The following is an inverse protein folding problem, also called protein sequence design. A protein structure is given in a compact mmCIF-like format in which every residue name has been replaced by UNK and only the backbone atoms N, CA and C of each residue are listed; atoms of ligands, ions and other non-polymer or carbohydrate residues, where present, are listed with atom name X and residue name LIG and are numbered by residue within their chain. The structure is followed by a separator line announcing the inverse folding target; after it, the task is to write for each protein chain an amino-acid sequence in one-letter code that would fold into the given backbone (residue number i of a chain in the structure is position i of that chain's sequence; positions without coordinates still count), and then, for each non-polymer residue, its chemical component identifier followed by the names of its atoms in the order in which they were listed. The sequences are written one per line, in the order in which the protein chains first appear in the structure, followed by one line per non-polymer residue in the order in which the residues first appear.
data_IF_201668123317
#
_entry.id   IF_201668123317
#
_cell.length_a   1.000
_cell.length_b   1.000
_cell.length_c   1.000
_cell.angle_alpha   90.00
_cell.angle_beta   90.00
_cell.angle_gamma   90.00
#
_symmetry.space_group_name_H-M   'P 1'
#
loop_
_entity.id
_entity.type
_entity.pdbx_description
1 polymer ?
#
# COMPACT_ATOMS: atom_id res chain seq x y z
N UNK A 1 7.54 4.44 -19.12
CA UNK A 1 7.58 4.30 -20.97
C UNK A 1 8.97 3.37 -21.54
N UNK A 2 9.90 3.72 -21.49
CA UNK A 2 11.40 3.34 -21.68
C UNK A 2 11.33 2.20 -21.12
N UNK A 3 11.37 1.24 -19.95
CA UNK A 3 11.07 0.14 -19.24
C UNK A 3 9.88 -0.72 -19.99
N UNK A 4 8.78 -0.63 -20.51
CA UNK A 4 7.89 -1.38 -21.39
C UNK A 4 8.51 -1.43 -22.64
N UNK A 5 8.94 -0.28 -23.46
CA UNK A 5 9.55 -0.63 -24.57
C UNK A 5 10.62 -1.45 -24.48
N UNK A 6 11.76 -1.62 -23.55
CA UNK A 6 13.00 -2.14 -23.76
C UNK A 6 12.05 -3.84 -23.38
N UNK A 7 11.20 -3.88 -22.79
CA UNK A 7 10.18 -5.26 -22.67
C UNK A 7 9.87 -5.64 -23.86
N UNK A 8 9.73 -4.98 -25.01
CA UNK A 8 8.81 -4.90 -26.04
C UNK A 8 7.41 -4.78 -26.70
N UNK A 9 6.99 -3.69 -25.74
CA UNK A 9 5.89 -3.26 -25.61
C UNK A 9 5.62 -1.92 -26.50
N UNK A 10 4.70 -1.99 -27.73
CA UNK A 10 4.61 -0.88 -28.37
C UNK A 10 4.02 0.38 -27.65
N UNK A 11 4.03 0.87 -27.45
CA UNK A 11 3.93 2.38 -26.47
C UNK A 11 2.86 2.59 -27.50
N UNK A 12 1.67 3.49 -26.91
CA UNK A 12 0.96 4.49 -27.80
C UNK A 12 1.17 5.63 -28.04
N UNK A 13 2.07 6.31 -29.16
CA UNK A 13 2.83 7.55 -28.80
C UNK A 13 2.03 8.78 -29.09
N UNK A 14 0.44 8.68 -29.15
CA UNK A 14 -0.54 9.52 -29.39
C UNK A 14 -0.78 10.16 -27.66
N UNK A 15 -1.04 9.29 -27.00
CA UNK A 15 -1.26 9.01 -25.46
C UNK A 15 0.13 9.68 -24.95
N UNK A 16 1.65 9.60 -25.23
CA UNK A 16 2.73 9.88 -24.95
C UNK A 16 2.99 11.09 -25.22
N UNK A 17 2.82 11.20 -26.55
CA UNK A 17 2.95 12.91 -26.84
C UNK A 17 1.76 13.54 -26.28
N UNK A 18 1.00 13.63 -25.57
CA UNK A 18 -0.67 13.77 -25.07
C UNK A 18 0.30 14.30 -23.42
N UNK A 19 0.52 13.48 -22.94
CA UNK A 19 1.38 13.43 -21.56
C UNK A 19 2.65 14.15 -21.75
N UNK A 20 3.30 14.36 -22.73
CA UNK A 20 4.31 15.45 -22.97
C UNK A 20 4.26 16.51 -23.10
N UNK A 21 2.72 17.27 -24.02
CA UNK A 21 2.52 18.14 -24.53
C UNK A 21 2.60 19.33 -23.21
N UNK A 22 2.80 20.52 -23.89
CA UNK A 22 2.74 22.10 -23.45
C UNK A 22 1.38 21.97 -22.73
N UNK A 23 -0.13 21.68 -23.27
CA UNK A 23 -1.26 21.56 -23.23
C UNK A 23 -1.79 20.71 -22.33
N UNK A 24 -0.86 19.70 -21.58
CA UNK A 24 -0.94 19.23 -20.75
C UNK A 24 -0.59 19.42 -19.56
N UNK A 25 0.25 20.30 -19.47
CA UNK A 25 1.45 21.13 -18.43
C UNK A 25 0.36 21.19 -16.74
N UNK A 26 -0.52 21.99 -17.07
CA UNK A 26 -2.00 22.00 -15.84
C UNK A 26 -2.06 20.80 -15.78
N UNK A 27 -2.25 19.71 -15.82
CA UNK A 27 -2.20 18.02 -15.10
C UNK A 27 -0.88 17.62 -14.86
N UNK A 28 0.26 18.40 -14.85
CA UNK A 28 1.31 17.49 -14.67
C UNK A 28 1.35 18.14 -13.18
N UNK A 29 2.00 17.29 -12.28
CA UNK A 29 2.53 17.92 -10.75
C UNK A 29 3.78 18.84 -11.10
N UNK A 30 3.60 20.01 -10.40
CA UNK A 30 4.49 21.02 -10.46
C UNK A 30 5.63 20.36 -9.93
N UNK A 31 6.99 20.64 -10.84
CA UNK A 31 8.10 20.52 -10.03
C UNK A 31 8.70 21.64 -9.46
N UNK A 32 7.65 21.72 -8.48
CA UNK A 32 8.12 23.07 -7.66
C UNK A 32 8.80 22.33 -6.79
N UNK A 33 10.26 22.73 -6.90
CA UNK A 33 10.80 23.09 -5.73
C UNK A 33 11.09 21.64 -4.33
N UNK A 34 11.13 21.28 -4.11
CA UNK A 34 11.54 20.46 -3.37
C UNK A 34 11.84 21.20 -1.83
N UNK A 35 12.56 22.84 -2.12
CA UNK A 35 13.10 23.28 -1.08
C UNK A 35 12.11 24.44 -0.41
N UNK A 36 10.60 24.05 -1.38
CA UNK A 36 9.69 25.66 -0.98
C UNK A 36 8.43 23.87 -0.18
N UNK A 37 8.28 23.91 1.02
CA UNK A 37 7.55 23.23 1.47
C UNK A 37 5.84 23.54 1.41
N UNK A 38 5.36 23.62 0.26
CA UNK A 38 3.93 24.52 -0.17
C UNK A 38 2.86 23.57 -0.21
N UNK A 39 1.65 24.08 -0.13
CA UNK A 39 0.61 23.11 -0.14
C UNK A 39 0.59 22.34 -1.52
N UNK A 40 1.38 22.67 -2.89
CA UNK A 40 0.95 22.68 -4.19
C UNK A 40 1.64 21.12 -4.29
N UNK A 41 2.77 20.87 -3.21
CA UNK A 41 3.39 19.32 -3.09
C UNK A 41 2.66 18.10 -3.05
N UNK A 42 1.54 18.15 -2.49
CA UNK A 42 0.58 17.40 -2.53
C UNK A 42 -1.00 16.99 -3.53
N UNK A 43 -0.62 18.36 -4.61
CA UNK A 43 -1.59 17.81 -5.84
C UNK A 43 -1.17 16.79 -6.50
N UNK A 44 -2.53 16.46 -6.60
CA UNK A 44 -2.61 15.04 -7.75
C UNK A 44 -3.32 15.54 -9.13
N UNK A 45 -2.44 15.96 -9.60
CA UNK A 45 -2.85 16.53 -10.86
C UNK A 45 -2.89 15.65 -12.09
N UNK A 46 -4.24 15.33 -11.95
CA UNK A 46 -4.71 13.86 -13.19
C UNK A 46 -5.28 14.62 -13.84
N UNK A 47 -5.41 14.46 -15.39
CA UNK A 47 -6.68 14.83 -16.24
C UNK A 47 -7.58 14.16 -16.06
N UNK A 48 -8.67 14.67 -15.86
CA UNK A 48 -10.21 14.18 -16.19
C UNK A 48 -9.95 13.14 -17.68
N UNK A 49 -10.66 12.21 -17.49
CA UNK A 49 -11.35 11.40 -18.62
C UNK A 49 -11.52 12.28 -20.10
N UNK A 50 -12.46 13.34 -19.60
CA UNK A 50 -13.06 14.18 -20.65
C UNK A 50 -11.61 14.68 -21.21
N UNK A 51 -10.51 14.88 -20.92
CA UNK A 51 -9.66 15.86 -21.54
C UNK A 51 -8.71 15.42 -22.90
N UNK A 52 -8.54 13.91 -22.65
CA UNK A 52 -8.27 12.89 -23.75
C UNK A 52 -9.61 12.86 -24.75
N UNK A 53 -9.04 13.86 -25.80
CA UNK A 53 -9.41 14.61 -27.19
C UNK A 53 -9.55 12.84 -27.96
N UNK A 54 -10.73 13.17 -28.81
CA UNK A 54 -11.57 12.24 -30.19
C UNK A 54 -9.64 11.45 -30.52
N UNK A 55 -9.17 12.15 -30.89
CA UNK A 55 -7.63 11.51 -31.57
C UNK A 55 -7.00 10.64 -30.47
N UNK A 56 -7.13 11.14 -29.10
CA UNK A 56 -5.94 10.33 -28.46
C UNK A 56 -7.02 9.12 -27.88
N UNK A 57 -8.32 9.35 -27.79
CA UNK A 57 -9.19 7.75 -27.85
C UNK A 57 -9.26 7.15 -28.70
N UNK A 58 -9.06 7.52 -30.16
CA UNK A 58 -9.77 6.58 -31.31
C UNK A 58 -8.48 5.75 -31.10
N UNK A 59 -6.83 6.79 -30.88
CA UNK A 59 -5.66 5.91 -30.82
C UNK A 59 -5.28 4.56 -30.39
N UNK A 60 -6.21 4.03 -28.90
CA UNK A 60 -5.88 3.07 -27.59
C UNK A 60 -6.67 1.95 -28.40
N UNK A 61 -7.36 1.76 -29.79
CA UNK A 61 -7.73 0.53 -30.08
C UNK A 61 -6.77 -0.17 -31.24
N UNK A 62 -5.61 0.53 -31.30
CA UNK A 62 -4.43 0.06 -32.22
C UNK A 62 -3.14 -0.45 -31.22
N UNK A 63 -3.29 0.11 -29.95
CA UNK A 63 -2.81 -0.03 -28.94
C UNK A 63 -3.39 -1.03 -27.58
N UNK A 64 -4.33 -1.57 -28.23
CA UNK A 64 -5.26 -2.32 -27.26
C UNK A 64 -5.18 -3.75 -26.27
N UNK A 65 -3.82 -4.36 -26.54
CA UNK A 65 -3.79 -5.03 -25.50
C UNK A 65 -3.71 -4.88 -24.06
N UNK A 66 -3.50 -3.63 -23.52
CA UNK A 66 -3.45 -3.40 -21.80
C UNK A 66 -3.79 -1.83 -22.00
N UNK A 67 -4.37 -1.32 -21.03
CA UNK A 67 -3.52 -0.15 -20.72
C UNK A 67 -3.30 0.19 -19.23
N UNK A 68 -2.43 0.57 -18.93
CA UNK A 68 -1.62 0.45 -17.91
C UNK A 68 -1.85 2.10 -17.36
N UNK A 69 -2.80 1.91 -16.17
CA UNK A 69 -2.99 3.20 -15.86
C UNK A 69 -1.74 3.27 -13.84
N UNK A 70 -1.27 4.64 -14.17
CA UNK A 70 -0.57 4.68 -12.84
C UNK A 70 -1.16 5.90 -11.87
N UNK A 71 -1.54 5.25 -10.57
CA UNK A 71 -1.53 5.97 -9.11
C UNK A 71 -0.39 6.67 -8.66
N UNK A 72 -0.34 7.48 -8.45
CA UNK A 72 1.18 8.30 -8.03
C UNK A 72 0.44 9.47 -6.87
N UNK A 73 1.39 9.28 -5.52
CA UNK A 73 1.03 10.03 -4.83
C UNK A 73 2.28 10.21 -4.13
N UNK A 74 2.70 11.60 -3.38
CA UNK A 74 4.19 12.25 -2.80
C UNK A 74 3.97 12.56 -1.32
N UNK A 75 4.58 12.01 -0.48
CA UNK A 75 4.73 12.45 1.22
C UNK A 75 6.32 12.04 1.50
N UNK A 76 6.47 12.60 2.49
CA UNK A 76 7.71 13.13 2.69
C UNK A 76 7.85 13.77 4.30
N UNK A 77 9.29 14.28 4.49
CA UNK A 77 9.60 14.82 5.63
C UNK A 77 8.96 16.38 5.36
N UNK A 78 8.47 16.69 6.22
CA UNK A 78 7.42 18.22 6.30
C UNK A 78 6.48 18.42 5.74
N UNK A 79 6.15 16.96 5.14
CA UNK A 79 4.93 17.26 4.18
C UNK A 79 3.94 15.61 4.61
N UNK A 80 3.15 16.28 5.50
CA UNK A 80 2.78 14.83 5.80
C UNK A 80 1.20 14.82 4.82
N UNK A 81 0.99 13.28 5.05
CA UNK A 81 0.09 12.92 4.08
C UNK A 81 -1.58 13.30 4.80
N UNK A 82 -2.66 14.30 4.09
CA UNK A 82 -3.70 14.33 4.20
C UNK A 82 -4.60 13.10 4.41
N UNK A 83 -4.96 12.45 5.32
CA UNK A 83 -5.31 11.98 5.68
C UNK A 83 -7.20 12.20 5.97
N UNK A 84 -8.38 11.87 5.82
CA UNK A 84 -9.60 12.63 5.99
C UNK A 84 -9.34 13.98 7.16
N UNK A 85 -9.04 14.75 6.25
CA UNK A 85 -9.02 16.22 7.17
C UNK A 85 -10.37 16.41 8.23
N UNK A 86 -10.57 16.38 9.36
CA UNK A 86 -11.49 17.07 10.07
C UNK A 86 -12.22 18.10 9.29
N UNK A 87 -11.22 18.72 8.74
CA UNK A 87 -11.26 20.19 9.03
C UNK A 87 -11.49 20.67 7.00
N UNK A 88 -11.76 19.40 6.37
CA UNK A 88 -12.01 19.40 4.53
C UNK A 88 -11.30 20.70 4.07
N UNK A 89 -9.84 20.32 4.36
CA UNK A 89 -8.82 20.97 4.01
C UNK A 89 -8.72 20.53 2.35
N UNK A 90 -9.47 21.33 1.14
CA UNK A 90 -8.71 21.24 -0.09
C UNK A 90 -7.66 21.34 -0.44
N UNK A 91 -6.77 19.94 -0.40
CA UNK A 91 -5.74 20.41 -1.58
C UNK A 91 -5.69 20.86 -2.25
N UNK A 92 -6.69 21.76 -3.25
CA UNK A 92 -5.90 22.77 -3.99
C UNK A 92 -6.15 22.87 -5.15
N UNK A 93 -6.37 20.97 -5.20
CA UNK A 93 -7.08 20.28 -6.83
C UNK A 93 -8.63 20.23 -6.66
N UNK A 94 -9.43 20.76 -5.71
CA UNK A 94 -11.03 20.41 -5.46
C UNK A 94 -11.12 19.73 -5.96
N UNK A 95 -10.92 18.23 -5.27
CA UNK A 95 -11.03 17.02 -5.55
C UNK A 95 -11.19 16.21 -4.44
N UNK A 96 -11.79 16.93 -3.17
CA UNK A 96 -11.88 16.61 -1.86
C UNK A 96 -10.57 15.94 -0.91
N UNK A 97 -11.51 16.05 0.62
CA UNK A 97 -10.33 15.87 1.49
C UNK A 97 -9.42 14.80 1.56
N UNK A 98 -9.78 13.40 0.96
CA UNK A 98 -8.76 12.37 1.09
C UNK A 98 -8.06 11.86 0.28
N UNK A 99 -6.37 12.26 0.51
CA UNK A 99 -5.29 12.06 -0.29
C UNK A 99 -5.08 11.26 -0.59
N UNK A 100 -5.45 10.13 -0.06
CA UNK A 100 -5.55 8.33 0.22
C UNK A 100 -6.38 7.54 -0.98
N UNK A 101 -6.95 8.31 -1.22
CA UNK A 101 -8.54 7.86 -2.35
C UNK A 101 -7.73 8.08 -3.52
N UNK A 102 -8.83 7.58 -4.46
CA UNK A 102 -8.74 7.86 -5.75
C UNK A 102 -9.62 9.37 -5.79
N UNK A 103 -9.02 9.91 -6.69
CA UNK A 103 -9.62 11.16 -6.54
C UNK A 103 -10.74 11.23 -7.86
N UNK A 104 -11.40 12.20 -7.81
CA UNK A 104 -13.18 12.29 -8.92
C UNK A 104 -11.93 12.51 -10.74
N UNK A 105 -10.99 12.73 -10.38
CA UNK A 105 -9.53 12.72 -12.23
C UNK A 105 -9.65 11.03 -12.69
N UNK A 106 -8.76 10.42 -11.45
CA UNK A 106 -8.22 9.05 -11.45
C UNK A 106 -9.71 8.45 -11.50
N UNK A 107 -10.83 8.45 -10.87
CA UNK A 107 -12.24 7.74 -11.04
C UNK A 107 -12.31 7.80 -12.86
N UNK A 108 -12.85 8.68 -12.82
CA UNK A 108 -12.77 9.17 -14.14
C UNK A 108 -12.53 8.17 -15.35
N UNK A 109 -11.02 8.42 -15.41
CA UNK A 109 -10.03 7.77 -16.04
C UNK A 109 -10.47 6.16 -15.89
N UNK A 110 -10.43 5.74 -14.86
CA UNK A 110 -10.88 3.96 -15.07
C UNK A 110 -12.42 3.38 -15.28
N UNK A 111 -12.93 4.52 -15.21
CA UNK A 111 -14.48 3.99 -16.20
C UNK A 111 -14.67 4.36 -17.30
N UNK A 112 -13.53 5.75 -18.17
CA UNK A 112 -12.75 5.46 -19.29
C UNK A 112 -12.62 4.10 -19.98
N UNK A 113 -11.72 4.18 -18.95
CA UNK A 113 -10.93 2.45 -19.49
C UNK A 113 -11.70 1.53 -19.26
N UNK A 114 -13.08 1.30 -18.04
CA UNK A 114 -13.89 -0.04 -18.56
C UNK A 114 -14.91 0.00 -19.43
N UNK A 115 -15.31 1.57 -19.95
CA UNK A 115 -15.76 1.62 -21.02
C UNK A 115 -15.64 1.29 -22.13
N UNK A 116 -14.19 1.52 -22.73
CA UNK A 116 -13.38 0.90 -23.79
C UNK A 116 -12.89 -0.52 -23.41
N UNK A 117 -12.53 -1.67 -22.50
CA UNK A 117 -12.45 -2.68 -22.25
C UNK A 117 -13.88 -3.66 -22.66
N UNK A 118 -15.30 -2.84 -22.07
CA UNK A 118 -16.43 -3.80 -22.42
C UNK A 118 -16.97 -3.16 -24.02
N UNK A 119 -16.41 -2.31 -24.67
CA UNK A 119 -16.38 -2.43 -25.96
C UNK A 119 -15.46 -3.08 -26.84
N UNK A 120 -14.24 -3.39 -26.00
CA UNK A 120 -13.61 -4.48 -26.65
C UNK A 120 -11.90 -3.56 -27.33
N UNK A 121 -12.12 -2.08 -26.89
CA UNK A 121 -11.29 -1.34 -27.52
C UNK A 121 -9.96 -1.88 -26.42
N UNK A 122 -9.93 -2.06 -25.42
CA UNK A 122 -8.95 -2.86 -24.84
C UNK A 122 -9.14 -4.05 -24.08
N UNK A 123 -7.90 -4.83 -23.93
CA UNK A 123 -8.35 -6.20 -23.18
C UNK A 123 -8.28 -6.21 -22.00
N UNK A 124 -7.14 -5.50 -21.45
CA UNK A 124 -6.68 -5.48 -19.79
C UNK A 124 -6.57 -4.38 -19.27
N UNK A 125 -6.75 -3.98 -18.21
CA UNK A 125 -6.24 -2.62 -17.29
C UNK A 125 -5.55 -3.12 -16.28
N UNK A 126 -4.35 -2.66 -16.21
CA UNK A 126 -3.15 -2.95 -15.35
C UNK A 126 -3.10 -1.79 -14.44
N UNK A 127 -3.08 -1.55 -12.79
CA UNK A 127 -2.94 -0.26 -12.17
C UNK A 127 -1.34 -0.39 -11.45
N UNK A 128 -0.92 0.65 -11.48
CA UNK A 128 0.75 0.70 -11.19
C UNK A 128 0.16 1.55 -9.87
N UNK A 129 0.61 1.25 -8.76
CA UNK A 129 0.34 2.21 -7.35
C UNK A 129 2.17 2.95 -7.27
N UNK A 130 2.37 3.92 -7.84
CA UNK A 130 3.88 4.56 -7.57
C UNK A 130 3.52 5.27 -6.17
N UNK A 131 3.24 4.97 -5.35
CA UNK A 131 3.69 5.54 -3.92
C UNK A 131 4.57 4.50 -2.83
N UNK A 132 5.09 5.64 -1.97
CA UNK A 132 6.34 4.57 -1.04
C UNK A 132 4.82 4.31 0.37
N UNK A 133 4.03 4.61 0.53
CA UNK A 133 2.63 4.26 1.65
C UNK A 133 1.91 3.55 1.08
N UNK A 134 0.30 3.48 1.97
CA UNK A 134 -0.23 2.29 1.42
C UNK A 134 -1.65 3.58 1.10
N UNK A 135 -2.85 3.58 -0.22
CA UNK A 135 -3.47 4.26 -0.16
C UNK A 135 -4.84 2.97 -0.55
N UNK A 136 -6.06 3.87 -0.35
CA UNK A 136 -7.16 2.80 -0.27
C UNK A 136 -7.18 1.79 -1.16
N UNK A 137 -7.64 0.58 -0.90
CA UNK A 137 -7.62 -0.52 -2.08
C UNK A 137 -8.50 -0.52 -1.99
N UNK A 138 -9.94 0.08 -2.39
CA UNK A 138 -11.46 -0.49 -2.40
C UNK A 138 -11.57 -0.55 -4.08
N UNK A 139 -10.74 0.27 -4.95
CA UNK A 139 -11.01 0.10 -6.35
C UNK A 139 -10.38 -1.12 -6.33
N UNK A 140 -9.34 -1.97 -6.03
CA UNK A 140 -9.05 -3.37 -6.44
C UNK A 140 -10.08 -4.41 -6.54
N UNK A 141 -11.32 -4.28 -5.16
CA UNK A 141 -12.11 -5.05 -5.85
C UNK A 141 -13.02 -5.04 -7.08
N UNK A 142 -12.63 -4.50 -7.71
CA UNK A 142 -13.42 -3.92 -9.46
C UNK A 142 -12.82 -5.21 -10.22
N UNK A 143 -13.79 -5.98 -10.48
CA UNK A 143 -13.38 -7.14 -11.68
C UNK A 143 -12.62 -6.63 -12.59
N UNK A 144 -13.23 -5.22 -13.52
CA UNK A 144 -12.24 -5.07 -14.41
C UNK A 144 -10.92 -5.10 -14.56
N UNK A 145 -10.44 -5.16 -13.01
CA UNK A 145 -8.68 -4.24 -12.95
C UNK A 145 -8.54 -5.73 -13.28
N UNK A 146 -7.75 -5.84 -13.98
CA UNK A 146 -7.05 -7.54 -14.25
C UNK A 146 -5.86 -7.96 -13.53
N UNK A 147 -5.19 -6.25 -13.08
CA UNK A 147 -3.78 -6.38 -11.92
C UNK A 147 -3.79 -5.32 -11.64
N UNK A 148 -2.66 -5.42 -10.46
CA UNK A 148 -2.60 -4.66 -9.90
C UNK A 148 -0.84 -4.67 -9.69
N UNK A 149 0.33 -3.65 -9.39
CA UNK A 149 1.24 -3.53 -8.88
C UNK A 149 1.59 -2.50 -7.72
N UNK A 150 2.08 -2.93 -6.39
CA UNK A 150 2.60 -1.40 -6.19
C UNK A 150 3.83 -1.12 -6.06
N UNK A 151 4.08 -0.17 -6.47
CA UNK A 151 5.82 -0.49 -7.15
C UNK A 151 6.45 0.82 -6.09
N UNK A 152 5.74 0.96 -5.27
CA UNK A 152 6.29 2.01 -4.12
C UNK A 152 6.64 3.49 -4.86
N UNK A 153 7.80 4.19 -4.35
CA UNK A 153 8.50 4.98 -4.91
C UNK A 153 9.49 4.83 -5.93
N UNK A 154 9.06 5.20 -7.48
CA UNK A 154 9.84 4.65 -8.08
C UNK A 154 11.19 5.40 -8.43
N UNK A 155 12.21 4.81 -7.82
CA UNK A 155 13.63 5.41 -8.02
C UNK A 155 14.62 4.66 -9.81
N UNK A 156 15.58 4.23 -9.42
CA UNK A 156 16.07 3.37 -10.44
C UNK A 156 15.75 2.23 -10.84
N UNK A 157 14.57 1.78 -10.08
CA UNK A 157 13.59 0.18 -10.29
C UNK A 157 12.86 0.12 -11.31
N UNK A 158 12.37 1.06 -12.13
CA UNK A 158 11.53 0.99 -13.03
C UNK A 158 11.46 0.65 -14.09
N UNK A 159 12.80 0.03 -14.39
CA UNK A 159 13.55 -1.13 -15.35
C UNK A 159 12.35 -2.19 -15.29
N UNK A 160 12.25 -2.47 -14.17
CA UNK A 160 11.86 -3.74 -13.67
C UNK A 160 10.95 -3.83 -14.28
N UNK A 161 9.64 -3.17 -14.60
CA UNK A 161 8.09 -2.70 -14.73
C UNK A 161 7.58 -3.69 -15.94
N UNK A 162 8.48 -3.19 -17.02
CA UNK A 162 8.15 -4.49 -18.50
C UNK A 162 8.89 -5.27 -18.48
N UNK A 163 9.56 -5.59 -17.46
CA UNK A 163 9.73 -7.52 -17.25
C UNK A 163 9.20 -8.08 -16.35
N UNK A 164 8.07 -7.34 -15.28
CA UNK A 164 7.34 -8.10 -14.45
C UNK A 164 6.17 -8.25 -15.22
N UNK A 165 5.77 -7.18 -15.81
CA UNK A 165 4.30 -7.35 -16.98
C UNK A 165 4.38 -8.47 -18.29
N UNK A 166 5.27 -8.71 -18.27
CA UNK A 166 5.78 -9.61 -19.50
C UNK A 166 6.15 -11.28 -19.11
N UNK A 167 6.35 -11.44 -17.99
CA UNK A 167 6.84 -12.65 -17.23
C UNK A 167 8.16 -13.60 -17.10
N UNK A 168 9.00 -12.52 -17.63
CA UNK A 168 10.35 -12.69 -17.77
C UNK A 168 10.80 -12.70 -15.68
N UNK A 169 10.26 -12.27 -15.23
CA UNK A 169 10.52 -12.02 -13.81
C UNK A 169 9.31 -12.37 -12.80
N UNK A 170 9.34 -13.53 -12.62
CA UNK A 170 8.24 -13.29 -11.40
C UNK A 170 8.53 -12.58 -9.99
N UNK A 171 7.35 -11.81 -9.51
CA UNK A 171 7.11 -10.45 -8.65
C UNK A 171 7.27 -11.74 -7.38
N UNK A 172 8.03 -11.16 -6.15
CA UNK A 172 8.28 -12.10 -5.31
C UNK A 172 8.67 -10.67 -3.66
N UNK A 173 7.66 -9.28 -4.01
CA UNK A 173 7.47 -8.61 -2.68
C UNK A 173 6.51 -8.78 -2.11
N UNK A 174 6.13 -8.37 -1.15
CA UNK A 174 5.03 -8.52 0.12
C UNK A 174 4.80 -6.90 0.53
N UNK A 175 3.73 -6.74 0.80
CA UNK A 175 3.08 -5.61 1.22
C UNK A 175 3.71 -5.44 2.78
N UNK A 176 4.16 -4.24 2.83
CA UNK A 176 4.77 -3.96 3.77
C UNK A 176 3.92 -3.45 4.90
N UNK A 177 2.69 -2.98 4.77
CA UNK A 177 1.63 -2.82 5.68
C UNK A 177 0.28 -3.41 5.34
N UNK A 178 -0.96 -3.40 6.02
CA UNK A 178 -2.01 -3.17 5.41
C UNK A 178 -2.43 -2.35 4.47
N UNK A 179 -3.12 -2.52 3.42
CA UNK A 179 -3.69 -2.53 2.46
C UNK A 179 -5.44 -1.90 2.69
N UNK A 180 -6.37 -0.77 3.31
CA UNK A 180 -7.59 -0.82 3.90
C UNK A 180 -8.29 -0.46 2.55
N UNK A 181 -9.67 -0.82 2.93
CA UNK A 181 -10.52 -0.69 2.25
C UNK A 181 -11.05 0.80 2.69
N UNK A 182 -10.98 1.15 3.80
CA UNK A 182 -11.39 2.48 3.96
C UNK A 182 -10.38 2.73 5.08
N UNK A 183 -9.47 3.95 4.83
CA UNK A 183 -8.55 4.58 6.18
C UNK A 183 -9.36 4.61 7.12
N UNK A 184 -10.77 5.36 7.22
CA UNK A 184 -11.13 5.75 8.59
C UNK A 184 -11.47 4.63 9.56
N UNK A 185 -11.11 3.99 8.97
CA UNK A 185 -11.33 2.44 9.94
C UNK A 185 -9.88 1.76 10.38
N UNK A 186 -9.11 2.60 9.86
CA UNK A 186 -7.79 2.49 10.60
C UNK A 186 -7.49 3.16 11.94
N UNK A 187 -7.28 2.98 13.14
CA UNK A 187 -6.75 3.08 14.52
C UNK A 187 -5.97 4.40 14.33
N UNK A 188 -5.43 4.23 13.46
CA UNK A 188 -4.17 5.20 13.88
C UNK A 188 -4.82 7.08 12.85
N UNK A 189 -5.88 6.77 11.92
CA UNK A 189 -6.08 7.55 11.50
C UNK A 189 -7.27 8.23 12.22
N UNK A 190 -7.54 7.45 12.94
CA UNK A 190 -9.29 7.94 14.19
C UNK A 190 -8.43 9.29 14.15
N UNK A 191 -7.36 9.25 15.29
CA UNK A 191 -6.70 10.34 16.10
C UNK A 191 -5.20 11.29 15.28
N UNK A 192 -5.21 11.15 13.97
CA UNK A 192 -4.18 11.59 13.23
C UNK A 192 -5.07 13.01 12.57
N UNK A 193 -3.73 13.93 12.30
CA UNK A 193 -4.06 15.06 12.31
C UNK A 193 -3.53 16.25 13.40
N UNK A 194 -3.78 16.99 13.31
CA UNK A 194 -3.42 18.65 14.34
C UNK A 194 -4.80 18.38 15.07
N UNK A 195 -4.37 18.13 16.63
CA UNK A 195 -5.74 18.44 17.31
C UNK A 195 -5.13 19.62 18.55
N UNK A 196 -5.58 20.64 18.32
CA UNK A 196 -5.43 21.37 19.09
C UNK A 196 -5.93 21.89 20.74
N UNK A 197 -4.81 22.25 21.57
CA UNK A 197 -5.12 22.64 23.06
C UNK A 197 -6.60 23.83 22.96
N UNK A 198 -7.70 23.32 23.97
CA UNK A 198 -8.73 23.79 23.57
C UNK A 198 -8.45 25.68 24.74
N UNK A 199 -7.08 25.68 24.63
CA UNK A 199 -7.19 26.82 25.94
C UNK A 199 -5.60 27.54 25.22
N UNK A 200 -5.51 27.52 23.96
CA UNK A 200 -4.69 28.46 23.21
C UNK A 200 -4.62 30.02 23.08
N UNK A 201 -6.01 30.71 23.59
CA UNK A 201 -6.17 31.65 23.79
C UNK A 201 -5.61 32.14 25.15
N UNK A 202 -5.52 31.59 26.12
CA UNK A 202 -4.72 31.67 27.51
C UNK A 202 -3.30 31.81 27.30
N UNK A 203 -2.73 31.62 26.50
CA UNK A 203 -1.30 31.49 25.87
C UNK A 203 -0.87 32.26 24.43
N UNK A 204 -2.05 33.46 24.50
CA UNK A 204 -1.97 34.55 23.08
C UNK A 204 -1.93 33.89 21.98
N UNK A 205 -2.43 32.40 21.78
CA UNK A 205 -2.43 31.84 20.47
C UNK A 205 -3.85 31.91 20.19
N UNK A 206 -3.99 33.00 19.05
CA UNK A 206 -5.70 33.27 18.70
C UNK A 206 -5.23 32.74 16.65
N UNK A 207 -4.68 32.28 16.18
CA UNK A 207 -4.50 32.10 15.10
C UNK A 207 -3.29 30.36 15.43
N UNK A 208 -3.82 29.15 15.68
CA UNK A 208 -3.22 27.93 15.91
C UNK A 208 -2.67 27.49 14.36
N UNK A 209 -3.25 27.88 13.55
CA UNK A 209 -2.83 27.68 11.93
C UNK A 209 -1.80 28.88 11.04
N UNK A 210 -1.93 29.66 11.88
CA UNK A 210 -1.18 31.04 11.54
C UNK A 210 0.65 30.69 11.91
N UNK A 211 1.21 30.83 11.07
CA UNK A 211 3.05 31.01 10.81
C UNK A 211 3.89 30.63 11.71
N UNK A 212 3.43 30.47 13.10
CA UNK A 212 4.23 29.93 14.08
C UNK A 212 4.05 28.72 14.31
N UNK A 213 4.87 27.82 13.48
CA UNK A 213 5.19 26.56 13.84
C UNK A 213 5.83 26.14 15.33
N UNK A 214 6.53 27.41 15.18
CA UNK A 214 7.54 26.89 17.08
C UNK A 214 6.50 27.13 18.32
N UNK A 215 5.04 27.33 17.63
CA UNK A 215 3.97 27.29 19.27
C UNK A 215 3.97 26.06 18.97
N UNK A 216 4.22 24.57 20.49
CA UNK A 216 3.18 23.56 20.66
C UNK A 216 2.04 24.11 20.97
N UNK A 217 1.30 24.13 19.66
CA UNK A 217 -0.38 24.36 19.83
C UNK A 217 -0.82 22.98 19.61
N UNK A 218 -0.25 22.26 18.95
CA UNK A 218 -0.50 21.02 18.80
C UNK A 218 -0.31 19.65 20.01
N UNK A 219 -1.10 18.21 19.79
CA UNK A 219 -0.62 17.17 20.21
C UNK A 219 -1.16 16.07 19.54
N UNK A 220 -0.38 14.84 19.68
CA UNK A 220 -0.81 13.25 19.05
C UNK A 220 -1.29 12.93 20.46
N UNK A 221 -2.29 11.93 19.77
CA UNK A 221 -2.81 10.96 20.83
C UNK A 221 -2.67 9.36 19.99
N UNK A 222 -2.09 8.53 20.70
CA UNK A 222 -1.71 6.99 20.21
C UNK A 222 -2.18 6.30 21.07
N UNK A 223 -3.74 6.42 20.39
CA UNK A 223 -4.30 5.40 21.30
C UNK A 223 -4.84 4.17 20.95
N UNK A 224 -4.19 4.06 19.55
CA UNK A 224 -3.96 2.59 18.88
C UNK A 224 -3.18 2.03 19.66
N UNK A 225 -2.07 2.29 20.84
CA UNK A 225 -1.23 1.52 21.25
C UNK A 225 -0.54 0.90 20.49
N UNK A 226 -0.52 -0.93 20.60
CA UNK A 226 0.32 -2.02 20.31
C UNK A 226 -0.47 -2.32 18.92
N UNK A 227 -1.67 -1.81 18.85
CA UNK A 227 -2.53 -2.35 17.51
C UNK A 227 -2.20 -1.74 16.27
N UNK A 228 -1.18 -1.89 15.55
CA UNK A 228 -0.93 -0.93 14.33
C UNK A 228 -1.35 -1.98 13.36
N UNK A 229 -1.72 -1.60 12.12
CA UNK A 229 -1.74 -2.15 10.84
C UNK A 229 -2.21 -3.50 11.21
N UNK A 230 -1.70 -4.37 10.57
CA UNK A 230 -2.01 -5.93 10.78
C UNK A 230 -2.69 -6.48 12.35
N UNK A 231 -1.43 -5.84 13.21
CA UNK A 231 -1.85 -6.09 14.86
C UNK A 231 -2.85 -6.10 15.13
N UNK A 232 -3.71 -4.78 14.77
CA UNK A 232 -4.95 -4.06 14.92
C UNK A 232 -5.71 -5.61 14.33
N UNK A 233 -6.00 -5.67 12.49
CA UNK A 233 -6.74 -6.29 11.85
C UNK A 233 -6.71 -7.95 12.51
N UNK A 234 -5.40 -8.64 12.26
CA UNK A 234 -5.70 -9.76 12.69
C UNK A 234 -5.68 -10.23 14.26
N UNK A 235 -5.97 -9.84 15.06
CA UNK A 235 -6.15 -9.77 16.69
C UNK A 235 -7.93 -9.65 16.28
N UNK A 236 -8.29 -8.23 15.76
CA UNK A 236 -10.44 -8.32 15.74
C UNK A 236 -10.52 -9.40 14.96
N UNK A 237 -9.63 -10.04 13.66
CA UNK A 237 -10.38 -11.28 13.40
C UNK A 237 -10.40 -12.83 14.55
N UNK A 238 -9.04 -12.72 14.88
CA UNK A 238 -9.11 -13.89 15.76
C UNK A 238 -10.46 -13.75 17.00
N UNK A 239 -10.23 -12.50 17.32
CA UNK A 239 -11.72 -12.27 18.44
C UNK A 239 -12.94 -12.38 18.00
N UNK A 240 -13.00 -12.09 16.63
CA UNK A 240 -14.41 -12.69 15.74
C UNK A 240 -14.77 -14.39 16.11
N UNK A 241 -13.39 -14.92 15.61
CA UNK A 241 -13.30 -16.31 15.09
C UNK A 241 -13.70 -17.09 16.48
N UNK A 242 -12.65 -16.70 17.78
CA UNK A 242 -13.29 -17.14 18.67
C UNK A 242 -14.31 -17.00 19.95
N UNK A 243 -15.01 -16.03 19.15
CA UNK A 243 -16.29 -15.39 20.32
C UNK A 243 -15.55 -14.66 21.19
N UNK A 244 -14.33 -14.09 21.33
CA UNK A 244 -13.38 -13.19 22.22
C UNK A 244 -13.95 -11.86 22.05
N UNK A 245 -13.87 -11.11 23.22
CA UNK A 245 -13.58 -9.59 23.31
C UNK A 245 -15.33 -9.08 23.02
N UNK A 246 -15.13 -7.53 22.85
CA UNK A 246 -16.42 -7.22 21.86
C UNK A 246 -15.62 -6.63 20.48
N UNK A 247 -15.84 -7.43 19.63
CA UNK A 247 -15.69 -7.64 18.19
C UNK A 247 -16.92 -7.22 18.00
N UNK A 248 -17.96 -6.82 18.22
CA UNK A 248 -18.97 -6.56 17.33
C UNK A 248 -19.41 -7.31 16.13
N UNK A 249 -19.70 -6.56 15.24
CA UNK A 249 -19.85 -6.93 13.84
C UNK A 249 -18.86 -6.84 12.86
N UNK A 250 -17.82 -6.95 13.34
CA UNK A 250 -16.48 -6.88 12.58
C UNK A 250 -16.31 -7.96 11.58
N UNK A 251 -16.32 -7.26 10.19
CA UNK A 251 -16.05 -7.92 8.99
C UNK A 251 -14.96 -7.46 8.51
N UNK A 252 -13.82 -8.63 8.22
CA UNK A 252 -12.67 -8.55 8.50
C UNK A 252 -12.60 -7.80 6.57
N UNK A 253 -13.52 -8.34 5.60
CA UNK A 253 -13.25 -8.54 4.10
C UNK A 253 -13.62 -6.71 3.98
N UNK A 254 -14.44 -6.34 4.79
CA UNK A 254 -15.11 -4.76 4.17
C UNK A 254 -13.83 -3.60 5.36
N UNK A 255 -12.51 -4.43 5.83
CA UNK A 255 -11.79 -3.41 5.91
C UNK A 255 -10.69 -3.43 5.86
N UNK A 256 -10.05 -4.54 5.31
CA UNK A 256 -8.63 -5.05 4.74
C UNK A 256 -8.89 -5.22 3.29
N UNK A 257 -8.43 -4.54 2.28
CA UNK A 257 -8.22 -4.89 0.93
C UNK A 257 -7.13 -5.66 0.50
N UNK A 258 -5.91 -5.56 1.07
CA UNK A 258 -5.29 -6.74 1.06
C UNK A 258 -4.19 -6.87 2.70
N UNK A 259 -4.10 -7.94 3.08
CA UNK A 259 -3.79 -7.65 4.42
C UNK A 259 -1.70 -7.68 4.18
N UNK A 260 -1.55 -6.80 5.48
CA UNK A 260 0.05 -6.75 5.60
C UNK A 260 0.83 -8.55 4.82
N UNK A 261 2.31 -8.45 4.65
CA UNK A 261 2.22 -9.54 3.64
C UNK A 261 2.20 -9.95 2.34
N UNK A 262 0.74 -9.55 1.95
CA UNK A 262 0.15 -10.01 0.87
C UNK A 262 1.08 -9.72 -0.88
N UNK A 263 0.89 -10.60 -1.10
CA UNK A 263 1.91 -10.71 -2.24
C UNK A 263 1.37 -11.97 -3.58
N UNK A 264 1.58 -11.35 -4.76
CA UNK A 264 1.10 -12.87 -5.83
C UNK A 264 2.78 -12.95 -6.54
N UNK A 265 2.77 -14.18 -6.99
CA UNK A 265 4.02 -14.80 -8.17
C UNK A 265 3.55 -15.62 -9.31
N UNK A 266 4.05 -15.47 -10.36
CA UNK A 266 4.23 -16.45 -11.40
C UNK A 266 4.56 -17.59 -10.62
N UNK A 267 5.54 -18.66 -10.08
CA UNK A 267 5.72 -19.13 -9.60
C UNK A 267 5.03 -19.68 -8.38
N UNK A 268 4.54 -20.94 -8.07
CA UNK A 268 4.05 -21.71 -6.55
C UNK A 268 4.98 -22.29 -6.24
N UNK A 269 5.04 -21.85 -4.67
CA UNK A 269 5.70 -22.59 -3.83
C UNK A 269 4.86 -23.16 -2.79
N UNK A 270 5.43 -24.39 -2.21
CA UNK A 270 5.04 -24.98 -0.79
C UNK A 270 6.26 -24.85 0.25
N UNK A 271 5.74 -25.17 1.18
CA UNK A 271 6.20 -24.79 2.81
C UNK A 271 5.98 -26.26 3.10
N UNK A 272 7.40 -26.89 3.65
CA UNK A 272 7.29 -28.20 4.15
C UNK A 272 8.55 -28.26 5.17
N UNK A 273 8.60 -29.44 5.78
CA UNK A 273 9.29 -29.72 6.85
C UNK A 273 9.63 -28.48 7.85
N UNK A 274 8.66 -27.63 8.44
CA UNK A 274 9.11 -27.11 9.26
C UNK A 274 9.48 -27.52 10.48
N UNK A 275 10.29 -26.64 11.39
CA UNK A 275 10.75 -27.46 12.59
C UNK A 275 11.50 -25.95 13.55
N UNK A 276 11.19 -26.34 15.03
CA UNK A 276 11.32 -25.12 15.54
C UNK A 276 12.54 -25.64 16.54
N UNK A 277 13.71 -25.48 17.11
CA UNK A 277 14.68 -25.81 17.75
C UNK A 277 14.80 -24.37 18.82
N UNK A 278 14.50 -24.65 20.15
CA UNK A 278 15.53 -23.52 20.56
C UNK A 278 17.41 -24.14 21.06
N UNK A 279 17.65 -23.09 20.63
CA UNK A 279 19.40 -22.98 20.84
C UNK A 279 19.84 -21.84 21.67
N UNK A 280 21.11 -22.27 22.74
CA UNK A 280 21.11 -22.09 23.88
C UNK A 280 20.08 -21.12 24.65
N UNK A 281 20.30 -20.06 25.23
CA UNK A 281 19.33 -19.61 26.19
C UNK A 281 18.21 -18.88 26.06
N UNK A 282 18.50 -18.07 24.52
CA UNK A 282 17.21 -17.29 24.08
C UNK A 282 17.14 -17.43 22.67
N UNK A 283 18.00 -17.70 22.15
CA UNK A 283 17.44 -18.42 20.54
C UNK A 283 16.54 -19.82 20.25
N UNK A 284 15.60 -18.98 19.54
CA UNK A 284 15.01 -19.95 18.24
C UNK A 284 15.27 -19.96 17.18
N UNK A 285 15.58 -21.40 16.58
CA UNK A 285 16.04 -21.49 15.29
C UNK A 285 14.83 -22.07 14.47
N UNK A 286 14.45 -21.58 13.26
CA UNK A 286 13.19 -22.05 12.62
C UNK A 286 14.06 -22.80 11.09
N UNK A 287 13.66 -23.76 11.20
CA UNK A 287 13.81 -24.33 9.65
C UNK A 287 12.96 -24.35 8.67
N UNK A 288 12.17 -24.57 7.60
CA UNK A 288 11.60 -24.76 6.67
C UNK A 288 11.93 -24.58 5.34
N UNK A 289 11.35 -25.66 4.18
CA UNK A 289 11.74 -26.22 3.21
C UNK A 289 10.63 -25.48 2.22
N UNK A 290 11.23 -24.73 1.18
CA UNK A 290 10.79 -24.11 0.28
C UNK A 290 10.96 -24.84 -0.68
N UNK A 291 9.54 -25.36 -2.04
CA UNK A 291 10.32 -25.86 -2.99
C UNK A 291 8.98 -24.71 -3.99
N UNK A 292 9.61 -24.95 -5.26
CA UNK A 292 8.77 -24.47 -6.62
C UNK A 292 8.11 -25.34 -6.98
N UNK A 293 6.50 -25.20 -6.81
CA UNK A 293 6.52 -26.45 -7.43
C UNK A 293 5.52 -25.64 -8.91
N UNK A 294 5.36 -24.80 -9.28
CA UNK A 294 5.16 -24.74 -10.73
C UNK A 294 5.70 -25.36 -11.85
N UNK A 295 5.52 -25.44 -12.79
CA UNK A 295 5.70 -26.04 -14.44
C UNK A 295 6.64 -25.32 -15.11
N UNK A 296 6.53 -24.06 -15.14
CA UNK A 296 7.31 -22.63 -15.61
C UNK A 296 8.02 -21.43 -15.08
N UNK A 297 7.93 -21.12 -14.26
CA UNK A 297 8.40 -20.01 -13.62
C UNK A 297 8.97 -20.41 -12.66
N UNK A 298 10.50 -19.48 -12.90
CA UNK A 298 11.45 -19.23 -11.59
C UNK A 298 11.41 -18.33 -11.03
N UNK A 299 11.08 -18.51 -9.45
CA UNK A 299 10.85 -17.23 -8.69
C UNK A 299 11.80 -16.84 -7.12
N UNK A 300 11.38 -16.19 -5.87
CA UNK A 300 11.40 -16.32 -4.71
C UNK A 300 10.73 -16.21 -4.34
N UNK A 301 10.40 -17.12 -3.07
CA UNK A 301 9.77 -16.82 -1.83
C UNK A 301 10.01 -15.99 -0.74
N UNK A 302 9.41 -15.23 -0.07
CA UNK A 302 9.44 -14.80 1.19
C UNK A 302 8.89 -15.58 1.99
N UNK A 303 9.08 -15.67 3.19
CA UNK A 303 8.60 -16.49 4.40
C UNK A 303 8.95 -15.64 5.83
N UNK A 304 7.61 -15.37 6.46
CA UNK A 304 7.39 -14.15 7.44
C UNK A 304 7.29 -15.61 8.47
N UNK A 305 8.18 -15.21 9.53
CA UNK A 305 8.13 -16.07 11.00
C UNK A 305 6.81 -15.11 11.78
N UNK A 306 5.95 -15.57 12.36
CA UNK A 306 5.61 -14.70 13.61
C UNK A 306 5.18 -16.01 14.56
N UNK A 307 4.99 -14.90 16.01
CA UNK A 307 4.70 -15.64 16.73
C UNK A 307 3.81 -15.02 17.17
N UNK A 308 2.74 -16.22 17.82
CA UNK A 308 1.51 -16.01 18.46
C UNK A 308 1.53 -16.06 19.85
N UNK A 309 1.46 -14.87 20.76
CA UNK A 309 1.00 -14.88 21.79
C UNK A 309 -0.46 -15.31 22.90
N UNK A 310 -0.46 -15.67 23.41
CA UNK A 310 -1.39 -16.52 24.54
C UNK A 310 -1.63 -15.18 25.17
N UNK A 311 -3.15 -14.97 25.20
CA UNK A 311 -4.10 -13.44 26.10
C UNK A 311 -4.50 -14.07 26.98
N UNK A 312 -3.55 -14.42 27.96
CA UNK A 312 -3.86 -15.50 29.13
C UNK A 312 -4.52 -14.18 30.76
N UNK A 313 -4.85 -15.06 31.53
CA UNK A 313 -5.17 -14.49 32.64
C UNK A 313 -4.35 -13.23 33.06
N UNK A 314 -2.98 -13.16 33.41
CA UNK A 314 -2.02 -11.93 33.35
C UNK A 314 -2.49 -10.60 33.14
N UNK A 315 -2.36 -10.98 31.26
CA UNK A 315 -3.00 -9.62 30.39
C UNK A 315 -3.99 -9.49 30.24
N UNK A 316 -5.55 -10.24 31.23
CA UNK A 316 -6.63 -9.42 31.04
C UNK A 316 -6.36 -8.71 32.39
N UNK A 317 -6.21 -9.15 33.47
CA UNK A 317 -6.36 -8.56 34.51
C UNK A 317 -5.37 -7.49 35.00
N UNK A 318 -4.47 -7.58 34.23
CA UNK A 318 -3.41 -6.22 34.57
C UNK A 318 -3.46 -5.41 33.09
N UNK A 319 -4.50 -5.41 31.97
CA UNK A 319 -5.21 -4.59 31.22
C UNK A 319 -3.58 -4.84 29.91
N UNK A 320 -3.01 -5.52 29.68
CA UNK A 320 -1.85 -5.51 28.77
C UNK A 320 -1.95 -6.11 27.17
N UNK A 321 -1.73 -4.92 26.63
CA UNK A 321 -2.31 -5.46 25.52
C UNK A 321 -1.39 -6.26 24.51
N UNK A 322 -1.91 -7.32 23.63
CA UNK A 322 -0.75 -8.63 23.56
C UNK A 322 -1.61 -8.33 21.79
N UNK A 323 -1.18 -8.27 20.64
CA UNK A 323 -1.58 -8.94 19.77
C UNK A 323 -1.58 -10.04 19.06
N UNK A 324 -2.83 -10.74 18.48
CA UNK A 324 -2.99 -12.29 18.47
C UNK A 324 -1.51 -12.81 17.83
N UNK A 325 -1.52 -11.93 16.81
CA UNK A 325 0.34 -12.47 16.17
C UNK A 325 1.33 -11.13 15.73
N UNK A 326 2.38 -11.21 15.95
CA UNK A 326 3.29 -10.50 15.89
C UNK A 326 4.42 -11.33 14.99
N UNK A 327 5.04 -10.52 13.52
CA UNK A 327 6.30 -10.65 12.98
C UNK A 327 7.33 -10.50 13.71
N UNK A 328 8.22 -11.76 13.90
CA UNK A 328 9.67 -11.73 14.79
C UNK A 328 10.67 -12.00 13.80
N UNK A 329 10.76 -11.86 12.84
CA UNK A 329 11.86 -12.48 11.21
C UNK A 329 11.04 -12.77 10.18
N UNK A 330 12.11 -12.74 8.83
CA UNK A 330 11.49 -13.52 8.07
C UNK A 330 12.60 -14.12 7.12
N UNK A 331 12.38 -14.94 6.65
CA UNK A 331 13.68 -15.35 5.33
C UNK A 331 13.12 -15.14 3.73
N UNK A 332 13.78 -15.35 3.14
CA UNK A 332 13.60 -14.85 1.36
C UNK A 332 15.17 -16.35 0.19
N UNK A 333 13.87 -16.93 -0.17
CA UNK A 333 14.76 -17.77 -0.97
C UNK A 333 15.30 -16.84 -2.35
N UNK A 334 16.67 -17.70 -2.45
CA UNK A 334 17.43 -17.38 -4.03
C UNK A 334 16.17 -17.50 -4.96
N UNK A 335 16.38 -17.44 -5.86
CA UNK A 335 15.38 -17.75 -7.35
C UNK A 335 15.35 -19.16 -7.57
N UNK A 336 14.43 -19.63 -6.89
CA UNK A 336 14.40 -21.47 -7.32
C UNK A 336 13.59 -21.49 -8.90
N UNK A 337 14.38 -22.60 -9.59
CA UNK A 337 13.63 -22.86 -10.50
C UNK A 337 12.18 -24.04 -9.97
N UNK A 338 11.58 -24.29 -11.58
CA UNK A 338 10.61 -25.07 -11.16
C UNK A 338 11.21 -26.70 -10.80
N UNK A 339 10.73 -26.90 -9.44
CA UNK A 339 10.74 -28.38 -8.59
C UNK A 339 12.17 -27.83 -7.56
N UNK A 340 13.21 -26.94 -7.70
CA UNK A 340 14.06 -26.46 -6.79
C UNK A 340 13.40 -26.62 -5.57
N UNK A 341 14.13 -26.82 -4.78
CA UNK A 341 13.89 -26.45 -3.12
C UNK A 341 15.39 -26.06 -2.45
N UNK A 342 15.05 -25.07 -1.37
CA UNK A 342 15.69 -24.71 -0.54
C UNK A 342 15.49 -24.25 0.89
N UNK A 343 16.05 -24.86 1.47
CA UNK A 343 15.89 -24.94 3.63
C UNK A 343 16.60 -23.50 3.67
N UNK A 344 15.32 -22.56 4.08
CA UNK A 344 15.35 -21.45 4.99
C UNK A 344 16.35 -21.75 6.31
N UNK A 345 17.08 -21.19 6.99
CA UNK A 345 17.27 -21.16 8.54
C UNK A 345 16.81 -19.85 9.15
N UNK A 346 16.12 -19.44 10.06
CA UNK A 346 16.33 -18.12 10.45
C UNK A 346 15.84 -18.22 12.07
N UNK A 347 16.80 -17.18 12.70
CA UNK A 347 17.54 -17.29 13.80
C UNK A 347 16.22 -16.29 14.87
N UNK A 348 15.70 -16.55 15.50
CA UNK A 348 14.90 -15.51 16.56
C UNK A 348 15.49 -15.29 17.53
N UNK A 349 15.57 -14.64 17.98
CA UNK A 349 16.00 -13.98 19.72
C UNK A 349 14.57 -13.77 20.61
N UNK A 350 14.55 -14.28 21.38
CA UNK A 350 13.21 -14.60 22.29
C UNK A 350 12.58 -13.30 22.74
N UNK A 351 13.48 -12.36 22.69
CA UNK A 351 13.26 -10.69 23.21
C UNK A 351 11.85 -10.12 22.82
N UNK A 352 11.77 -10.78 21.59
CA UNK A 352 10.81 -10.69 19.91
C UNK A 352 9.59 -10.60 20.62
N UNK A 353 9.23 -12.03 21.31
CA UNK A 353 8.80 -12.60 22.15
C UNK A 353 7.66 -11.23 22.82
N UNK A 354 8.47 -10.66 23.87
CA UNK A 354 8.25 -9.87 24.97
C UNK A 354 6.74 -9.05 24.44
N UNK A 355 5.83 -8.74 25.48
CA UNK A 355 4.77 -7.66 25.04
C UNK A 355 5.51 -6.75 26.05
N UNK A 356 4.92 -5.22 26.32
CA UNK A 356 5.06 -4.02 26.95
C UNK A 356 4.12 -4.73 27.88
N UNK A 357 4.65 -4.08 29.00
CA UNK A 357 4.12 -4.00 30.58
C UNK A 357 3.80 -2.36 31.03
#
# INVERSE_FOLDING_TARGET
VDSLTDAGFAVNPTIQALYTSDDWAQYKRGSENLGSFGNNLLSINDAPWSAFDADARSSVSQYGDAAIMVIGRIGGEGTDLLGKSKDGIDNGDGIGPDYLQLNANETSILDGLKEMKASGEIKHIIVLINYAGMIEGDFLADPDIDAALWVGALGVGGEAIGHLLIGDVSPSGRLPDTMWVDNAKNPVLVNYGRNYYSNLDEFGITDPDGANESTFSTYTVYQEGMYLGYKYTETRYEDLVLGTANVGDYDYASVVARPFGFGLSYADFELSGMSVTREGDRDYVVNVTVTNTSDTYSGKCSVPVYVSKPYGDYARENQIQVPSVELVDFGKTKILAPGESETLTITVDEKLFASYD
#
